data_IF_972422541494
#
_entry.id   IF_972422541494
#
_cell.length_a   1.000
_cell.length_b   1.000
_cell.length_c   1.000
_cell.angle_alpha   90.00
_cell.angle_beta   90.00
_cell.angle_gamma   90.00
#
_symmetry.space_group_name_H-M   'P 1'
#
loop_
_entity.id
_entity.type
_entity.pdbx_description
1 polymer ?
#
# COMPACT_ATOMS: atom_id res chain seq x y z
N UNK A 1 22.09 -9.48 1.65
CA UNK A 1 20.89 -8.93 0.90
C UNK A 1 20.33 -10.19 0.01
N UNK A 2 19.11 -9.95 0.12
CA UNK A 2 18.24 -11.07 -0.16
C UNK A 2 18.00 -10.02 -1.93
N UNK A 3 17.88 -11.37 -2.97
CA UNK A 3 17.76 -11.13 -4.86
C UNK A 3 16.48 -10.42 -4.76
N UNK A 4 16.82 -8.80 -5.21
CA UNK A 4 16.14 -7.81 -6.21
C UNK A 4 14.77 -8.89 -6.48
N UNK A 5 13.45 -8.40 -6.09
CA UNK A 5 12.33 -9.06 -6.79
C UNK A 5 12.65 -8.78 -8.31
N UNK A 6 12.73 -9.76 -9.51
CA UNK A 6 12.18 -9.78 -10.93
C UNK A 6 10.52 -9.38 -11.15
N UNK A 7 10.28 -8.14 -12.12
CA UNK A 7 9.30 -7.92 -12.44
C UNK A 7 8.86 -8.47 -14.07
N UNK A 8 7.44 -8.71 -14.29
CA UNK A 8 7.49 -9.07 -16.08
C UNK A 8 6.23 -8.59 -16.38
N UNK A 9 6.14 -8.19 -17.28
CA UNK A 9 5.10 -7.84 -17.74
C UNK A 9 3.31 -9.24 -18.19
N UNK A 10 2.83 -8.70 -16.78
CA UNK A 10 1.83 -9.81 -17.01
C UNK A 10 0.37 -9.18 -17.35
N UNK A 11 0.26 -9.67 -18.66
CA UNK A 11 -0.97 -9.05 -19.28
C UNK A 11 -1.28 -7.06 -19.56
N UNK A 12 -0.33 -6.88 -19.62
CA UNK A 12 -0.03 -5.25 -19.54
C UNK A 12 0.26 -4.68 -18.04
N UNK A 13 0.48 -5.35 -17.36
CA UNK A 13 0.88 -5.11 -16.23
C UNK A 13 2.05 -5.70 -15.49
N UNK A 14 3.27 -4.64 -15.04
CA UNK A 14 4.29 -5.18 -14.15
C UNK A 14 3.97 -6.31 -13.05
N UNK A 15 4.28 -7.34 -12.84
CA UNK A 15 3.92 -8.16 -11.84
C UNK A 15 5.30 -8.89 -11.03
N UNK A 16 5.13 -9.07 -9.86
CA UNK A 16 6.19 -10.27 -9.37
C UNK A 16 5.30 -11.59 -9.81
N UNK A 17 5.98 -12.56 -9.86
CA UNK A 17 5.81 -14.09 -10.57
C UNK A 17 4.85 -14.37 -9.22
N UNK A 18 5.64 -14.68 -8.06
CA UNK A 18 4.41 -14.78 -6.67
C UNK A 18 2.91 -14.51 -6.68
N UNK A 19 2.62 -13.25 -7.47
CA UNK A 19 1.32 -12.90 -7.43
C UNK A 19 0.46 -13.11 -8.66
N UNK A 20 0.87 -14.07 -9.64
CA UNK A 20 0.67 -14.71 -11.18
C UNK A 20 0.48 -15.95 -10.81
N UNK A 21 0.93 -17.04 -9.90
CA UNK A 21 1.71 -18.45 -9.84
C UNK A 21 -0.22 -19.15 -9.77
N UNK A 22 -0.79 -18.43 -9.65
CA UNK A 22 -2.45 -19.16 -9.32
C UNK A 22 -3.46 -18.33 -9.92
N UNK A 23 -3.38 -17.50 -11.42
CA UNK A 23 -4.06 -17.01 -11.99
C UNK A 23 -4.68 -17.45 -12.64
N UNK A 24 -4.51 -18.80 -13.40
CA UNK A 24 -5.23 -19.56 -13.92
C UNK A 24 -6.08 -19.90 -13.56
N UNK A 25 -6.07 -20.65 -12.18
CA UNK A 25 -7.32 -20.83 -11.58
C UNK A 25 -8.46 -20.04 -10.66
N UNK A 26 -7.55 -18.46 -10.45
CA UNK A 26 -8.60 -17.41 -9.82
C UNK A 26 -9.72 -16.87 -11.60
N UNK A 27 -9.07 -17.17 -12.32
CA UNK A 27 -9.59 -16.70 -13.89
C UNK A 27 -10.82 -17.99 -14.51
N UNK A 28 -10.32 -19.12 -14.48
CA UNK A 28 -10.93 -20.02 -14.79
C UNK A 28 -12.38 -20.60 -13.61
N UNK A 29 -12.34 -19.57 -12.22
CA UNK A 29 -12.99 -20.05 -11.30
C UNK A 29 -14.38 -19.56 -11.64
N UNK A 30 -15.21 -21.17 -11.43
CA UNK A 30 -16.73 -21.08 -11.67
C UNK A 30 -17.15 -20.84 -10.18
N UNK A 31 -17.79 -20.11 -10.01
CA UNK A 31 -18.87 -20.31 -8.55
C UNK A 31 -19.92 -21.31 -9.26
N UNK A 32 -20.44 -21.78 -8.18
CA UNK A 32 -21.73 -23.13 -7.91
C UNK A 32 -23.06 -22.28 -8.08
N UNK A 33 -23.82 -22.40 -8.78
CA UNK A 33 -25.42 -21.66 -8.33
C UNK A 33 -25.83 -21.27 -7.09
N UNK A 34 -25.39 -22.58 -6.20
CA UNK A 34 -25.54 -22.62 -4.76
C UNK A 34 -24.54 -21.95 -4.12
N UNK A 35 -23.56 -21.06 -4.62
CA UNK A 35 -22.62 -20.27 -3.51
C UNK A 35 -23.23 -18.78 -3.11
N UNK A 36 -23.14 -18.99 -2.00
CA UNK A 36 -23.30 -17.10 -1.54
C UNK A 36 -22.19 -16.40 -1.41
N UNK A 37 -22.44 -15.40 -2.44
CA UNK A 37 -21.27 -14.29 -1.88
C UNK A 37 -21.76 -13.13 -1.35
N UNK A 38 -21.54 -13.44 0.11
CA UNK A 38 -21.44 -12.48 1.24
C UNK A 38 -20.88 -10.96 1.48
N UNK A 39 -21.18 -10.01 0.59
CA UNK A 39 -20.42 -8.46 0.24
C UNK A 39 -21.33 -7.59 1.46
N UNK A 40 -20.70 -7.69 2.56
CA UNK A 40 -21.64 -6.90 3.21
C UNK A 40 -20.59 -5.84 4.22
N UNK A 41 -21.38 -4.77 4.22
CA UNK A 41 -20.74 -3.38 5.04
C UNK A 41 -21.84 -3.08 6.34
N UNK A 42 -22.25 -4.02 7.55
CA UNK A 42 -23.21 -3.48 8.47
C UNK A 42 -22.75 -1.49 8.98
N UNK A 43 -23.12 -1.21 9.07
CA UNK A 43 -23.10 0.49 9.60
C UNK A 43 -22.75 0.16 11.23
N UNK A 44 -23.10 -1.14 11.79
CA UNK A 44 -22.41 -1.21 12.66
C UNK A 44 -20.87 -1.57 13.11
N UNK A 45 -20.54 -2.59 11.94
CA UNK A 45 -19.37 -2.36 11.87
C UNK A 45 -18.27 -1.61 11.97
N UNK A 46 -19.04 -0.15 11.02
CA UNK A 46 -17.88 0.73 11.43
C UNK A 46 -17.41 1.21 12.88
N UNK A 47 -17.78 1.13 13.72
CA UNK A 47 -17.02 1.07 15.14
C UNK A 47 -16.52 0.33 15.69
N UNK A 48 -17.02 -1.21 14.81
CA UNK A 48 -15.97 -2.35 15.17
C UNK A 48 -14.56 -2.37 14.66
N UNK A 49 -14.99 -1.98 13.46
CA UNK A 49 -13.52 -1.70 12.43
C UNK A 49 -12.78 -0.78 12.50
N UNK A 50 -13.31 0.70 12.60
CA UNK A 50 -12.33 1.95 13.26
C UNK A 50 -11.59 1.59 14.50
N UNK A 51 -11.23 1.11 15.26
CA UNK A 51 -10.16 0.57 16.05
C UNK A 51 -9.24 -0.31 15.70
N UNK A 52 -9.80 -1.27 14.70
CA UNK A 52 -9.09 -2.18 14.06
C UNK A 52 -7.73 -1.81 13.21
N UNK A 53 -8.61 -1.09 12.51
CA UNK A 53 -8.14 -0.10 11.16
C UNK A 53 -7.02 1.31 11.63
N UNK A 54 -6.79 1.43 12.84
CA UNK A 54 -5.58 1.87 13.54
C UNK A 54 -4.61 1.66 13.17
N UNK A 55 -3.96 2.30 12.46
CA UNK A 55 -2.29 2.17 12.78
C UNK A 55 -1.55 1.30 13.72
N UNK A 56 -1.95 1.64 15.03
CA UNK A 56 -0.60 0.78 15.96
C UNK A 56 -1.78 -0.60 16.00
N UNK A 57 -3.02 -1.09 15.76
CA UNK A 57 -3.25 -2.21 15.91
C UNK A 57 -3.17 -3.11 14.57
N UNK A 58 -3.23 -2.47 13.24
CA UNK A 58 -2.48 -3.15 12.16
C UNK A 58 -1.17 -3.04 12.11
N UNK A 59 -0.16 -2.35 12.64
CA UNK A 59 1.30 -2.24 12.91
C UNK A 59 1.52 -3.69 13.44
N UNK A 60 0.60 -4.00 14.23
CA UNK A 60 0.53 -5.46 15.82
C UNK A 60 0.17 -6.72 14.78
N UNK A 61 -0.62 -6.79 13.63
CA UNK A 61 -1.43 -7.74 13.18
C UNK A 61 -0.48 -8.05 11.90
N UNK A 62 -0.41 -9.61 11.58
CA UNK A 62 0.66 -10.20 11.33
C UNK A 62 -0.08 -10.54 9.75
N UNK A 63 -1.35 -10.34 9.37
CA UNK A 63 -2.24 -10.22 8.74
C UNK A 63 -2.07 -9.24 7.73
N UNK A 64 -1.71 -8.02 7.97
CA UNK A 64 -1.63 -7.05 7.22
C UNK A 64 -0.42 -6.14 7.24
N UNK A 65 0.42 -6.26 8.58
CA UNK A 65 2.10 -5.77 8.54
C UNK A 65 2.85 -6.06 7.93
N UNK A 66 2.88 -7.28 6.91
CA UNK A 66 3.67 -7.93 6.18
C UNK A 66 4.48 -8.70 6.67
N UNK A 67 4.45 -9.24 8.19
CA UNK A 67 5.72 -9.99 9.05
C UNK A 67 5.71 -11.33 8.37
N UNK A 68 4.67 -11.65 7.90
CA UNK A 68 5.30 -13.68 6.96
C UNK A 68 5.44 -13.03 5.87
N UNK A 69 5.96 -12.34 5.13
CA UNK A 69 6.44 -11.64 3.50
C UNK A 69 8.32 -11.52 4.00
N UNK A 70 9.10 -12.79 3.38
CA UNK A 70 10.20 -13.23 3.33
C UNK A 70 10.76 -12.44 2.53
N UNK A 71 10.21 -11.67 1.53
CA UNK A 71 10.99 -10.75 0.46
C UNK A 71 11.31 -9.25 1.15
N UNK A 72 10.73 -9.30 2.41
CA UNK A 72 10.48 -7.46 3.19
C UNK A 72 11.86 -7.94 4.32
N UNK A 73 13.04 -6.92 4.13
CA UNK A 73 13.80 -7.01 5.10
C UNK A 73 13.52 -5.95 6.47
N UNK A 74 12.62 -6.29 7.33
CA UNK A 74 11.52 -5.65 8.28
C UNK A 74 13.56 -5.14 9.51
N UNK A 75 14.27 -5.67 8.87
CA UNK A 75 15.45 -5.05 10.43
C UNK A 75 15.81 -4.15 9.38
N UNK A 76 15.77 -3.39 8.74
CA UNK A 76 16.35 -2.22 8.14
C UNK A 76 14.80 -1.46 7.83
N UNK A 77 13.92 -1.43 8.01
CA UNK A 77 12.85 -0.97 8.17
C UNK A 77 11.54 -1.98 8.18
N UNK A 78 10.29 -1.67 9.11
CA UNK A 78 8.95 -2.24 9.64
C UNK A 78 8.47 -1.47 8.35
N UNK A 79 7.11 -2.81 7.58
CA UNK A 79 6.25 -2.25 6.46
C UNK A 79 5.47 -1.15 7.52
N UNK A 80 4.52 -1.01 8.36
CA UNK A 80 4.09 -0.45 8.92
C UNK A 80 5.32 0.86 9.98
N UNK A 81 5.62 1.57 8.80
CA UNK A 81 6.96 2.57 9.43
C UNK A 81 6.19 3.47 11.07
N UNK A 82 6.06 4.59 10.35
CA UNK A 82 5.48 5.77 11.21
C UNK A 82 4.00 5.95 10.78
N UNK A 83 3.34 5.94 10.24
CA UNK A 83 1.97 6.43 9.89
C UNK A 83 1.60 7.60 9.82
N UNK A 84 1.93 9.00 9.89
CA UNK A 84 2.12 10.10 10.08
C UNK A 84 2.66 11.06 8.81
N UNK A 85 1.52 11.78 8.34
CA UNK A 85 1.84 13.31 7.38
C UNK A 85 2.64 14.19 8.08
N UNK A 86 3.68 15.02 7.06
CA UNK A 86 4.78 15.47 7.83
C UNK A 86 5.78 15.24 7.93
N UNK A 87 6.19 13.86 7.28
CA UNK A 87 7.55 13.17 8.10
C UNK A 87 8.54 13.92 7.07
N UNK A 88 8.02 14.20 5.99
CA UNK A 88 9.13 14.43 4.75
C UNK A 88 10.52 15.28 5.66
N UNK A 89 9.53 16.61 6.39
CA UNK A 89 10.36 17.46 7.08
C UNK A 89 11.54 17.39 7.69
N UNK A 90 11.62 15.99 8.61
CA UNK A 90 13.05 15.40 8.88
C UNK A 90 13.89 14.99 8.26
N UNK A 91 13.39 14.05 6.76
CA UNK A 91 14.23 14.04 5.92
C UNK A 91 15.09 14.71 5.05
N UNK A 92 14.13 16.04 4.73
CA UNK A 92 14.97 16.91 3.75
C UNK A 92 15.55 18.00 4.26
N UNK A 93 16.90 18.13 4.01
CA UNK A 93 17.41 19.04 3.76
C UNK A 93 16.45 20.78 3.38
N UNK A 94 16.55 21.55 3.85
CA UNK A 94 16.20 22.94 3.18
C UNK A 94 15.99 23.10 1.42
N UNK A 95 17.14 23.08 1.15
CA UNK A 95 17.73 23.07 -0.19
C UNK A 95 17.37 22.04 -1.01
N UNK A 96 17.46 20.36 -0.54
CA UNK A 96 16.44 19.52 -1.23
C UNK A 96 14.90 19.92 -1.23
N UNK A 97 14.33 20.52 -0.55
CA UNK A 97 13.19 20.44 -0.31
C UNK A 97 12.95 22.08 -1.95
N UNK A 98 13.49 23.27 -1.66
CA UNK A 98 13.34 24.00 -2.95
C UNK A 98 13.50 23.16 -3.99
N UNK A 99 14.59 22.45 -4.07
CA UNK A 99 14.88 21.68 -5.36
C UNK A 99 13.34 21.18 -5.71
N UNK A 100 12.49 20.09 -5.22
CA UNK A 100 11.85 19.23 -4.98
C UNK A 100 10.77 20.20 -5.41
N UNK A 101 10.44 21.19 -4.55
CA UNK A 101 8.98 22.40 -4.61
C UNK A 101 8.96 22.69 -6.11
N UNK A 102 10.53 23.21 -6.72
CA UNK A 102 10.92 23.91 -7.75
C UNK A 102 9.79 22.94 -9.55
N UNK A 103 10.52 21.77 -9.36
CA UNK A 103 10.21 20.47 -9.89
C UNK A 103 8.58 20.30 -9.73
N UNK A 104 8.35 19.69 -8.67
CA UNK A 104 6.89 19.48 -8.41
C UNK A 104 6.02 20.87 -9.15
N UNK A 105 5.97 21.94 -8.94
CA UNK A 105 4.99 23.63 -9.25
C UNK A 105 5.45 23.25 -10.66
N UNK A 106 5.93 23.01 -11.46
CA UNK A 106 6.32 23.02 -12.75
C UNK A 106 5.37 21.53 -13.38
N UNK A 107 5.31 20.39 -12.96
CA UNK A 107 5.14 19.01 -13.60
C UNK A 107 3.38 19.27 -12.64
N UNK A 108 2.90 20.00 -11.95
CA UNK A 108 1.41 20.17 -11.54
C UNK A 108 0.73 21.65 -11.94
N UNK A 109 1.41 22.25 -12.46
CA UNK A 109 1.07 24.04 -13.26
C UNK A 109 -0.40 23.48 -13.91
N UNK A 110 -0.76 23.35 -14.42
CA UNK A 110 -1.76 22.68 -15.12
C UNK A 110 -3.32 21.87 -14.76
N UNK A 111 -2.91 21.20 -13.13
CA UNK A 111 -4.32 20.55 -12.47
C UNK A 111 -4.46 21.74 -11.81
N UNK A 112 -6.05 21.17 -10.81
CA UNK A 112 -6.59 21.96 -10.04
C UNK A 112 -6.68 21.25 -8.80
N UNK A 113 -5.60 20.14 -8.89
CA UNK A 113 -5.53 19.61 -7.67
C UNK A 113 -4.91 20.09 -6.30
N UNK A 114 -5.26 19.79 -5.30
CA UNK A 114 -4.29 20.47 -4.27
C UNK A 114 -4.19 19.69 -2.99
N UNK A 115 -2.88 19.74 -2.80
CA UNK A 115 -2.53 18.38 -1.40
C UNK A 115 -2.06 19.40 -0.18
N UNK A 116 -2.56 18.70 0.27
CA UNK A 116 -1.78 19.18 1.88
C UNK A 116 -0.59 18.10 2.53
N UNK A 117 0.32 18.56 2.81
CA UNK A 117 1.20 18.19 3.06
C UNK A 117 2.12 17.85 4.41
N UNK A 118 1.21 18.25 5.50
CA UNK A 118 0.61 18.45 7.07
C UNK A 118 -1.02 18.47 6.93
N UNK A 119 -1.22 18.17 8.42
CA UNK A 119 -1.96 17.95 8.97
C UNK A 119 -2.60 19.24 10.14
#
# INVERSE_FOLDING_TARGET
>A
MPPRLQIFDFHGVSMVPKFTDNWENIQSFKARPDDILIATYPKAEKDRIRPLVKFDNMKKDDMVNYSTMEVMDFKISPFMRKGKVGDWKKMFTVTQNELFEETYRKKMRNTTLQFRTEV
#
